data_IF_093895466676
#
_entry.id   IF_093895466676
#
_cell.length_a   1.000
_cell.length_b   1.000
_cell.length_c   1.000
_cell.angle_alpha   90.00
_cell.angle_beta   90.00
_cell.angle_gamma   90.00
#
_symmetry.space_group_name_H-M   'P 1'
#
loop_
_entity.id
_entity.type
_entity.pdbx_description
1 polymer ?
#
# COMPACT_ATOMS: atom_id res chain seq x y z
N UNK A 1 10.17 -27.28 3.87
CA UNK A 1 10.80 -25.62 3.68
C UNK A 1 10.84 -25.20 2.26
N UNK A 2 10.91 -23.98 1.98
CA UNK A 2 10.94 -23.46 0.67
C UNK A 2 12.31 -22.79 0.73
N UNK A 3 12.75 -22.79 -0.16
CA UNK A 3 14.01 -21.97 -0.37
C UNK A 3 14.42 -20.56 -0.88
N UNK A 4 14.37 -19.59 -0.62
CA UNK A 4 14.42 -18.78 -1.05
C UNK A 4 15.53 -17.81 -1.31
N UNK A 5 16.20 -17.12 -2.71
CA UNK A 5 16.87 -15.97 -2.68
C UNK A 5 16.66 -14.73 -2.92
N UNK A 6 17.08 -13.80 -2.50
CA UNK A 6 16.59 -12.58 -2.59
C UNK A 6 17.63 -11.98 -3.49
N UNK A 7 17.08 -11.26 -4.30
CA UNK A 7 17.45 -10.50 -5.73
C UNK A 7 17.42 -8.76 -5.54
N UNK A 8 18.56 -8.35 -5.48
CA UNK A 8 18.38 -7.21 -4.49
C UNK A 8 18.43 -7.11 -3.27
N UNK A 9 19.78 -6.77 -2.34
CA UNK A 9 20.22 -6.26 -1.36
C UNK A 9 20.02 -5.00 -0.56
N UNK A 10 20.08 -3.68 -0.90
CA UNK A 10 19.17 -2.64 -0.25
C UNK A 10 18.72 -2.64 0.57
N UNK A 11 18.23 -1.88 0.91
CA UNK A 11 17.71 -1.66 2.66
C UNK A 11 16.22 -2.61 2.56
N UNK A 12 15.13 -2.57 1.77
CA UNK A 12 14.16 -3.38 1.37
C UNK A 12 14.39 -5.16 1.33
N UNK A 13 15.61 -5.33 0.74
CA UNK A 13 15.70 -6.72 0.40
C UNK A 13 16.39 -6.95 1.93
N UNK A 14 17.51 -6.54 2.67
CA UNK A 14 18.24 -6.57 3.73
C UNK A 14 16.81 -7.09 5.13
N UNK A 15 15.95 -6.27 4.72
CA UNK A 15 14.35 -5.89 5.56
C UNK A 15 13.79 -7.23 5.70
N UNK A 16 13.74 -7.97 4.47
CA UNK A 16 13.14 -9.10 4.40
C UNK A 16 13.97 -10.62 4.63
N UNK A 17 15.15 -10.25 4.88
CA UNK A 17 16.07 -11.41 5.94
C UNK A 17 14.45 -11.37 7.32
N UNK A 18 14.43 -10.68 7.58
CA UNK A 18 13.86 -10.47 8.85
C UNK A 18 12.57 -11.43 8.87
N UNK A 19 11.96 -10.16 8.32
CA UNK A 19 10.25 -10.78 7.70
C UNK A 19 10.23 -12.33 7.34
N UNK A 20 11.14 -13.01 6.96
CA UNK A 20 11.35 -14.60 6.55
C UNK A 20 11.87 -14.97 7.67
N UNK A 21 12.75 -14.65 8.23
CA UNK A 21 13.03 -15.37 9.66
C UNK A 21 11.94 -16.02 10.53
N UNK A 22 10.97 -14.28 10.74
CA UNK A 22 9.81 -14.68 11.30
C UNK A 22 8.31 -15.27 11.04
N UNK A 23 8.54 -15.71 9.49
CA UNK A 23 7.38 -16.43 8.99
C UNK A 23 8.04 -18.15 8.95
N UNK A 24 7.32 -19.27 9.12
CA UNK A 24 7.04 -20.18 8.52
C UNK A 24 7.01 -20.67 7.58
N UNK A 25 7.62 -22.10 6.86
CA UNK A 25 7.33 -22.56 5.95
C UNK A 25 8.04 -22.18 4.69
N UNK A 26 9.46 -21.22 4.76
CA UNK A 26 10.42 -20.36 3.83
C UNK A 26 11.67 -20.37 4.88
N UNK A 27 12.44 -20.02 3.74
CA UNK A 27 13.45 -19.41 4.46
C UNK A 27 14.80 -19.14 3.53
N UNK A 28 15.59 -17.60 3.74
CA UNK A 28 16.43 -17.74 2.88
C UNK A 28 17.88 -18.14 2.99
N UNK A 29 18.02 -18.69 1.91
CA UNK A 29 19.15 -19.54 1.41
C UNK A 29 20.03 -18.88 0.31
N UNK A 30 20.24 -17.61 0.14
CA UNK A 30 21.03 -16.83 -0.61
C UNK A 30 20.51 -15.51 -1.00
N UNK A 31 21.55 -15.03 -1.37
CA UNK A 31 21.24 -13.58 -2.33
C UNK A 31 22.28 -13.11 -3.12
N UNK A 32 21.70 -12.37 -4.03
CA UNK A 32 22.29 -11.61 -5.51
C UNK A 32 22.43 -10.03 -5.14
N UNK A 33 23.24 -9.73 -5.70
CA UNK A 33 23.09 -7.98 -5.90
C UNK A 33 24.49 -7.65 -6.75
N UNK A 34 23.76 -6.61 -7.39
CA UNK A 34 25.14 -6.43 -8.15
C UNK A 34 26.17 -5.24 -8.12
N UNK A 35 25.29 -4.64 -6.37
CA UNK A 35 26.53 -4.18 -5.79
C UNK A 35 27.80 -4.33 -4.86
N UNK A 36 29.14 -4.70 -5.16
CA UNK A 36 30.05 -5.58 -4.30
C UNK A 36 29.49 -5.14 -2.71
N UNK A 37 29.51 -3.77 -2.02
CA UNK A 37 29.00 -3.36 -0.80
C UNK A 37 27.90 -4.38 -0.09
N UNK A 38 26.68 -4.27 -1.32
CA UNK A 38 25.81 -4.73 -0.94
C UNK A 38 25.77 -6.80 -0.50
N UNK A 39 26.95 -6.95 -1.57
CA UNK A 39 27.16 -8.65 -1.42
C UNK A 39 27.84 -8.37 0.18
N UNK A 40 29.06 -8.05 0.38
CA UNK A 40 29.27 -7.95 1.48
C UNK A 40 28.47 -7.76 2.59
N UNK A 41 27.33 -6.97 2.70
CA UNK A 41 26.50 -7.16 4.19
C UNK A 41 25.81 -8.15 3.92
N UNK A 42 25.38 -8.60 2.60
CA UNK A 42 24.83 -10.21 3.14
C UNK A 42 25.64 -11.17 3.83
N UNK A 43 26.82 -11.43 3.38
CA UNK A 43 28.14 -12.27 3.78
C UNK A 43 28.25 -11.82 5.53
N UNK A 44 28.05 -10.36 5.29
CA UNK A 44 28.16 -9.96 7.16
C UNK A 44 27.50 -10.79 8.19
N UNK A 45 25.83 -10.75 7.80
CA UNK A 45 24.72 -11.62 7.91
C UNK A 45 24.79 -12.87 7.84
N UNK A 46 25.67 -13.14 7.38
CA UNK A 46 26.47 -15.39 7.22
C UNK A 46 25.24 -15.62 6.31
N UNK A 47 24.76 -14.46 5.08
CA UNK A 47 24.04 -15.38 4.00
C UNK A 47 24.88 -15.63 2.60
N UNK A 48 25.00 -17.03 2.40
CA UNK A 48 25.39 -17.35 0.81
C UNK A 48 24.84 -15.93 -0.28
N UNK A 49 25.99 -15.57 -1.22
CA UNK A 49 25.90 -15.19 -2.08
C UNK A 49 26.06 -15.60 -3.68
N UNK A 50 25.47 -15.41 -4.24
CA UNK A 50 25.44 -15.60 -5.70
C UNK A 50 26.63 -14.85 -6.62
N UNK A 51 26.94 -15.15 -7.55
CA UNK A 51 27.93 -14.48 -8.13
C UNK A 51 27.29 -14.10 -9.60
N UNK A 52 26.50 -14.33 -9.82
CA UNK A 52 25.33 -14.32 -11.23
C UNK A 52 24.20 -14.24 -10.83
N UNK A 53 23.23 -13.04 -11.54
CA UNK A 53 21.68 -13.89 -11.32
C UNK A 53 21.38 -15.27 -12.26
N UNK A 54 21.55 -15.49 -13.25
CA UNK A 54 22.05 -16.92 -14.01
C UNK A 54 22.28 -18.03 -13.53
N UNK A 55 23.06 -18.12 -12.35
CA UNK A 55 23.70 -18.70 -10.86
C UNK A 55 22.56 -19.04 -10.47
N UNK A 56 21.55 -17.90 -9.80
CA UNK A 56 20.74 -18.19 -9.33
C UNK A 56 19.68 -19.18 -9.78
N UNK A 57 19.36 -18.59 -10.97
CA UNK A 57 18.32 -19.47 -11.74
C UNK A 57 18.62 -20.50 -12.09
N UNK A 58 20.06 -20.88 -12.53
CA UNK A 58 20.68 -22.46 -12.66
C UNK A 58 20.22 -23.59 -11.66
N UNK A 59 20.42 -22.85 -10.50
CA UNK A 59 20.10 -23.69 -8.88
C UNK A 59 19.09 -24.49 -8.58
N UNK A 60 19.00 -25.73 -9.03
CA UNK A 60 17.72 -26.44 -8.31
C UNK A 60 17.31 -26.38 -7.49
N UNK A 61 18.02 -26.02 -6.35
CA UNK A 61 17.79 -26.21 -4.93
C UNK A 61 16.62 -25.16 -4.34
N UNK A 62 16.82 -23.94 -5.42
CA UNK A 62 16.03 -22.49 -5.20
C UNK A 62 14.68 -22.86 -5.58
N UNK A 63 13.67 -22.53 -4.74
CA UNK A 63 11.79 -22.40 -4.96
C UNK A 63 11.70 -21.31 -5.50
N UNK A 64 12.24 -20.44 -4.50
CA UNK A 64 11.33 -19.02 -5.32
C UNK A 64 12.46 -17.72 -5.17
N UNK A 65 12.10 -16.73 -6.16
CA UNK A 65 13.04 -15.71 -5.75
C UNK A 65 12.02 -14.64 -5.28
N UNK A 66 12.61 -13.63 -4.72
CA UNK A 66 12.06 -12.29 -4.11
C UNK A 66 12.98 -11.37 -4.87
N UNK A 67 12.31 -10.52 -5.69
CA UNK A 67 12.49 -9.62 -6.44
C UNK A 67 12.97 -8.12 -5.91
N UNK A 68 13.82 -7.24 -4.94
CA UNK A 68 13.91 -6.54 -4.50
C UNK A 68 14.76 -4.89 -5.05
N UNK A 69 15.07 -5.19 -6.22
CA UNK A 69 15.37 -4.16 -7.08
C UNK A 69 15.15 -2.87 -6.97
N UNK A 70 15.36 -1.81 -8.01
CA UNK A 70 14.57 -0.45 -8.36
C UNK A 70 13.69 -0.96 -9.20
N UNK A 71 12.32 -0.09 -9.51
CA UNK A 71 11.36 -1.10 -10.23
C UNK A 71 11.46 -0.92 -11.74
N UNK A 72 12.12 -0.65 -12.43
CA UNK A 72 12.55 -0.43 -13.84
C UNK A 72 13.02 -1.93 -14.28
N UNK A 73 13.68 -2.75 -13.17
CA UNK A 73 13.89 -4.04 -13.60
C UNK A 73 13.22 -5.20 -13.38
N UNK A 74 12.36 -4.69 -12.69
CA UNK A 74 11.19 -5.66 -11.38
C UNK A 74 10.58 -7.07 -12.76
N UNK A 75 10.12 -5.98 -13.90
CA UNK A 75 10.06 -7.12 -14.93
C UNK A 75 10.43 -8.32 -15.60
N UNK A 76 12.12 -7.11 -16.39
CA UNK A 76 12.35 -8.34 -16.76
C UNK A 76 13.12 -9.61 -15.93
N UNK A 77 13.68 -9.23 -14.67
CA UNK A 77 14.01 -10.24 -13.49
C UNK A 77 12.90 -11.19 -13.25
N UNK A 78 11.66 -11.15 -13.13
CA UNK A 78 10.37 -11.86 -12.81
C UNK A 78 10.10 -12.60 -14.07
N UNK A 79 10.38 -12.17 -15.24
CA UNK A 79 9.78 -13.20 -15.98
C UNK A 79 10.68 -13.99 -16.43
N UNK A 80 12.11 -13.92 -16.49
CA UNK A 80 13.28 -14.56 -16.52
C UNK A 80 13.13 -15.43 -15.27
N UNK A 81 13.41 -15.37 -14.27
CA UNK A 81 12.68 -16.27 -12.76
C UNK A 81 11.74 -17.06 -13.46
N UNK A 82 10.45 -16.74 -13.54
CA UNK A 82 9.51 -17.60 -13.61
C UNK A 82 9.55 -18.51 -14.56
N UNK A 83 10.40 -18.06 -16.03
CA UNK A 83 10.82 -19.19 -17.57
C UNK A 83 12.01 -20.54 -16.87
N UNK A 84 12.72 -19.53 -16.13
CA UNK A 84 13.54 -20.93 -15.29
C UNK A 84 12.65 -21.25 -14.38
N UNK A 85 12.15 -21.55 -14.66
CA UNK A 85 10.72 -22.85 -13.21
C UNK A 85 10.97 -22.06 -11.66
N UNK A 86 11.09 -20.82 -11.96
CA UNK A 86 11.06 -20.47 -9.92
C UNK A 86 9.82 -19.76 -9.93
N UNK A 87 9.53 -19.75 -8.49
CA UNK A 87 8.14 -18.88 -8.30
C UNK A 87 8.85 -17.60 -7.74
N UNK A 88 7.85 -16.44 -7.57
CA UNK A 88 8.44 -15.25 -7.73
C UNK A 88 7.68 -14.74 -6.65
N UNK A 89 8.12 -13.97 -5.79
CA UNK A 89 7.82 -12.73 -4.84
C UNK A 89 8.53 -11.12 -5.56
N UNK A 90 7.21 -10.29 -5.56
CA UNK A 90 8.44 -9.19 -6.70
C UNK A 90 7.68 -8.11 -5.16
N UNK A 91 8.73 -7.09 -5.18
CA UNK A 91 8.71 -5.90 -4.65
C UNK A 91 7.61 -4.60 -4.64
N UNK A 92 7.11 -3.93 -3.94
CA UNK A 92 6.02 -2.82 -4.91
C UNK A 92 6.76 -1.72 -5.17
N UNK A 93 6.28 -1.03 -6.17
CA UNK A 93 5.42 -1.24 -7.28
C UNK A 93 6.08 -1.97 -7.74
N UNK A 94 4.76 -3.09 -8.05
CA UNK A 94 5.57 -4.44 -9.06
C UNK A 94 6.22 -3.97 -10.66
N UNK A 95 5.77 -2.89 -11.09
CA UNK A 95 6.18 -2.38 -12.53
C UNK A 95 5.20 -0.88 -12.51
N UNK A 96 5.53 -0.14 -13.45
CA UNK A 96 5.63 0.77 -13.66
C UNK A 96 4.54 1.29 -14.35
N UNK A 97 3.95 0.11 -15.42
CA UNK A 97 2.76 -0.11 -15.81
C UNK A 97 1.50 -1.01 -15.79
N UNK A 98 0.58 -1.19 -15.71
CA UNK A 98 -0.29 -2.24 -15.94
C UNK A 98 0.12 -2.88 -17.02
N UNK A 99 0.67 -2.97 -18.03
CA UNK A 99 0.47 -3.19 -19.32
C UNK A 99 2.10 -4.26 -18.45
N UNK A 100 2.95 -3.71 -18.25
CA UNK A 100 4.25 -4.69 -17.91
C UNK A 100 3.90 -5.51 -16.93
N UNK A 101 2.41 -5.88 -15.80
CA UNK A 101 2.15 -6.55 -15.05
C UNK A 101 1.95 -7.86 -15.67
N UNK A 102 1.05 -7.65 -16.83
CA UNK A 102 -0.11 -8.23 -17.73
C UNK A 102 0.89 -9.30 -18.60
N UNK A 103 2.22 -9.09 -19.03
CA UNK A 103 3.44 -9.42 -19.55
C UNK A 103 3.80 -10.88 -18.64
N UNK A 104 3.96 -10.12 -17.40
CA UNK A 104 4.88 -11.03 -16.26
C UNK A 104 3.88 -12.25 -16.15
N UNK A 105 2.44 -11.64 -15.67
CA UNK A 105 1.08 -13.08 -15.52
C UNK A 105 0.88 -14.04 -16.46
N UNK A 106 0.99 -13.33 -17.83
CA UNK A 106 1.50 -14.35 -18.96
C UNK A 106 1.97 -15.68 -19.49
N UNK A 107 3.61 -14.85 -18.39
CA UNK A 107 4.64 -15.89 -18.44
C UNK A 107 4.51 -16.82 -17.48
N UNK A 108 3.57 -16.23 -15.90
CA UNK A 108 3.65 -16.91 -14.80
C UNK A 108 2.45 -18.00 -15.41
N UNK A 109 1.59 -17.82 -15.70
CA UNK A 109 0.20 -18.66 -16.48
C UNK A 109 0.75 -19.79 -17.06
N UNK A 110 1.56 -19.05 -18.30
CA UNK A 110 2.44 -20.36 -18.84
C UNK A 110 3.22 -21.47 -18.92
N UNK A 111 3.88 -21.25 -17.78
CA UNK A 111 5.43 -21.65 -17.02
C UNK A 111 4.35 -22.26 -15.73
N UNK A 112 3.69 -21.95 -15.48
CA UNK A 112 2.76 -22.63 -13.92
C UNK A 112 3.70 -22.68 -13.09
N UNK A 113 3.99 -21.31 -12.59
CA UNK A 113 4.35 -21.02 -11.75
C UNK A 113 3.70 -19.83 -10.91
N UNK A 114 3.56 -20.06 -9.85
CA UNK A 114 3.17 -18.60 -8.99
C UNK A 114 4.09 -17.18 -8.77
N UNK A 115 3.66 -15.82 -8.91
CA UNK A 115 3.59 -14.93 -8.66
C UNK A 115 2.97 -13.97 -8.09
N UNK A 116 3.60 -13.54 -6.61
CA UNK A 116 3.28 -12.61 -5.66
C UNK A 116 3.62 -10.80 -5.76
N UNK A 117 2.79 -9.72 -5.29
CA UNK A 117 3.54 -8.70 -5.05
C UNK A 117 3.28 -8.51 -3.39
N UNK A 118 4.84 -8.18 -3.14
CA UNK A 118 4.57 -7.76 -1.76
C UNK A 118 3.96 -6.32 -1.04
N UNK A 119 2.57 -6.66 -1.39
CA UNK A 119 1.61 -5.60 -0.48
C UNK A 119 1.54 -6.02 0.70
N UNK A 120 2.45 -5.48 1.78
CA UNK A 120 2.72 -5.98 2.86
C UNK A 120 1.80 -4.99 3.87
N UNK A 121 1.41 -3.82 3.25
CA UNK A 121 0.82 -2.84 4.72
C UNK A 121 -0.60 -3.38 4.29
N UNK A 122 -0.80 -4.22 4.00
CA UNK A 122 -2.55 -5.34 4.10
C UNK A 122 -2.49 -5.57 5.34
N UNK A 123 -1.67 -5.75 6.62
CA UNK A 123 -1.42 -6.24 7.89
C UNK A 123 -1.32 -5.49 8.24
N UNK A 124 -0.86 -3.75 7.86
CA UNK A 124 -0.86 -2.41 9.00
C UNK A 124 -2.09 -2.66 9.97
N UNK A 125 -1.44 -2.71 11.50
CA UNK A 125 -2.59 -2.02 12.17
C UNK A 125 -3.30 -1.36 12.07
N UNK A 126 -3.08 -0.11 11.87
CA UNK A 126 -4.42 1.28 11.88
C UNK A 126 -5.29 1.10 10.48
N UNK A 127 -4.31 -0.10 9.08
CA UNK A 127 -5.58 -0.59 7.96
C UNK A 127 -6.36 -1.45 8.48
N UNK A 128 -6.13 -2.42 8.53
CA UNK A 128 -6.77 -3.45 9.83
C UNK A 128 -7.94 -3.14 10.72
N UNK A 129 -7.59 -2.15 11.29
CA UNK A 129 -8.52 -1.24 12.11
C UNK A 129 -10.12 -0.37 11.08
N UNK A 130 -9.52 0.02 10.45
CA UNK A 130 -10.21 1.05 8.96
C UNK A 130 -11.16 0.42 8.34
N UNK A 131 -10.32 -0.85 7.88
CA UNK A 131 -11.08 -2.41 7.21
C UNK A 131 -12.21 -2.97 7.88
N UNK A 132 -12.15 -3.01 9.03
CA UNK A 132 -13.09 -3.65 9.71
C UNK A 132 -14.38 -2.55 9.83
N UNK A 133 -13.74 -1.39 10.13
CA UNK A 133 -15.08 -0.32 10.31
C UNK A 133 -15.55 0.11 9.34
N UNK A 134 -14.98 -0.48 7.54
CA UNK A 134 -15.69 0.10 6.19
C UNK A 134 -16.29 -1.12 6.16
N UNK A 135 -15.84 -2.30 6.71
CA UNK A 135 -16.49 -3.99 5.57
C UNK A 135 -17.46 -4.34 6.87
N UNK A 136 -17.42 -4.24 7.91
CA UNK A 136 -18.75 -4.47 9.29
C UNK A 136 -19.52 -3.69 9.54
N UNK A 137 -19.45 -2.28 8.90
CA UNK A 137 -20.23 -1.65 9.18
C UNK A 137 -20.87 -1.08 10.70
N UNK A 138 -19.69 -1.52 11.43
CA UNK A 138 -20.09 -2.06 13.09
C UNK A 138 -20.12 -0.89 14.09
N UNK A 139 -19.08 0.40 13.92
CA UNK A 139 -18.74 1.06 14.62
C UNK A 139 -19.42 2.76 14.62
N UNK A 140 -19.02 2.98 13.34
CA UNK A 140 -20.00 4.17 12.71
C UNK A 140 -20.84 4.11 11.62
N UNK A 141 -21.72 3.01 11.56
CA UNK A 141 -22.78 2.98 10.13
C UNK A 141 -22.17 2.81 9.15
N UNK A 142 -22.72 2.85 7.88
CA UNK A 142 -22.23 2.58 6.69
C UNK A 142 -21.33 3.77 5.97
N UNK A 143 -20.05 3.27 5.63
CA UNK A 143 -19.12 4.44 5.44
C UNK A 143 -19.57 5.19 3.87
N UNK A 144 -19.38 6.27 3.69
CA UNK A 144 -19.52 7.39 2.93
C UNK A 144 -18.26 7.84 2.53
N UNK A 145 -17.43 8.09 3.07
CA UNK A 145 -15.87 9.27 2.78
C UNK A 145 -14.94 8.66 3.41
N UNK A 146 -13.49 8.50 2.54
CA UNK A 146 -12.30 8.22 3.37
C UNK A 146 -11.55 9.08 2.84
N UNK A 147 -10.34 9.46 4.05
CA UNK A 147 -9.46 9.90 3.57
C UNK A 147 -8.48 9.39 4.19
N UNK A 148 -7.36 9.27 3.67
CA UNK A 148 -5.73 8.57 4.23
C UNK A 148 -4.35 9.39 3.42
N UNK A 149 -3.84 9.47 4.61
CA UNK A 149 -2.33 10.15 4.15
C UNK A 149 -1.43 9.87 5.02
N UNK A 150 -0.09 9.42 3.89
CA UNK A 150 0.87 10.08 4.56
C UNK A 150 1.84 11.05 4.31
N UNK A 151 2.36 11.77 4.98
CA UNK A 151 3.32 12.71 5.16
C UNK A 151 4.24 12.95 5.84
N UNK A 152 5.42 13.53 5.33
CA UNK A 152 6.56 13.63 6.11
C UNK A 152 7.03 15.08 5.53
N UNK A 153 8.18 15.61 5.63
CA UNK A 153 8.97 16.75 5.85
C UNK A 153 10.50 16.75 4.70
N UNK A 154 10.72 15.69 5.05
CA UNK A 154 12.31 15.60 4.10
C UNK A 154 12.68 15.33 2.78
N UNK A 155 11.65 15.55 2.17
CA UNK A 155 11.43 15.52 0.46
C UNK A 155 12.01 14.32 0.40
N UNK A 156 12.33 14.14 -0.71
CA UNK A 156 12.39 12.32 -1.77
C UNK A 156 14.03 11.94 -1.15
N UNK A 157 14.36 10.97 -0.88
CA UNK A 157 15.32 10.09 -0.56
C UNK A 157 16.16 10.20 -1.93
N UNK A 158 17.57 10.61 -1.74
CA UNK A 158 18.38 10.79 -2.38
C UNK A 158 18.73 10.05 -2.87
N UNK A 159 18.34 8.89 -4.17
CA UNK A 159 18.36 7.27 -4.72
C UNK A 159 17.47 7.52 -5.74
N UNK A 160 17.19 6.31 -5.99
CA UNK A 160 16.63 6.00 -7.05
C UNK A 160 15.15 6.77 -7.70
N UNK A 161 14.58 7.17 -6.82
CA UNK A 161 13.62 7.57 -6.09
C UNK A 161 13.10 9.21 -7.19
N UNK A 162 14.40 9.54 -7.11
CA UNK A 162 14.11 10.38 -7.75
C UNK A 162 14.09 10.92 -9.66
N UNK A 163 14.55 9.36 -10.09
CA UNK A 163 14.40 9.23 -11.39
C UNK A 163 12.95 8.59 -11.95
N UNK A 164 12.83 9.33 -12.53
CA UNK A 164 11.46 8.70 -13.27
C UNK A 164 11.65 7.62 -14.13
N UNK A 165 12.74 7.34 -14.91
CA UNK A 165 12.88 5.80 -15.45
C UNK A 165 13.06 4.83 -15.18
N UNK A 166 12.98 5.23 -13.59
CA UNK A 166 13.40 3.90 -12.84
C UNK A 166 12.06 3.65 -11.71
N UNK A 167 10.99 4.55 -12.35
CA UNK A 167 9.67 4.60 -11.76
C UNK A 167 9.71 5.23 -10.23
N UNK A 168 10.71 6.48 -10.28
CA UNK A 168 10.72 7.28 -8.73
C UNK A 168 9.20 8.21 -8.77
N UNK A 169 9.19 8.61 -7.73
CA UNK A 169 8.29 9.78 -7.76
C UNK A 169 7.17 8.58 -6.64
N UNK A 170 6.32 9.93 -5.81
CA UNK A 170 5.22 9.32 -4.52
C UNK A 170 4.41 8.47 -4.95
N UNK A 171 3.68 9.04 -6.32
CA UNK A 171 2.59 7.82 -6.55
C UNK A 171 2.71 6.54 -6.71
N UNK A 172 4.13 6.44 -7.35
CA UNK A 172 4.31 4.56 -7.35
C UNK A 172 5.25 3.96 -6.21
N UNK A 173 5.47 5.24 -5.13
CA UNK A 173 6.44 4.56 -3.58
C UNK A 173 5.17 4.62 -2.73
N UNK A 174 4.41 5.49 -2.39
CA UNK A 174 3.69 5.57 -1.36
C UNK A 174 2.04 5.26 -1.58
N UNK A 175 2.02 6.13 -2.72
CA UNK A 175 0.87 5.64 -3.04
C UNK A 175 0.35 4.54 -3.83
N UNK A 176 1.31 3.54 -4.05
CA UNK A 176 0.72 2.27 -3.82
C UNK A 176 -0.03 2.10 -2.68
N UNK A 177 0.57 1.71 -2.01
CA UNK A 177 0.05 1.10 -0.61
C UNK A 177 -1.29 1.82 -0.30
N UNK A 178 -1.71 3.09 -0.55
CA UNK A 178 -2.64 4.00 0.37
C UNK A 178 -3.92 3.69 -0.92
N UNK A 179 -3.44 3.44 -1.89
CA UNK A 179 -3.92 2.54 -2.93
C UNK A 179 -4.70 1.42 -3.21
N UNK A 180 -4.00 0.37 -2.79
CA UNK A 180 -3.99 -0.80 -2.38
C UNK A 180 -4.79 -1.26 -1.40
N UNK A 181 -4.61 -0.31 -0.52
CA UNK A 181 -5.63 -0.63 1.00
C UNK A 181 -6.75 -0.09 0.80
N UNK A 182 -7.23 0.87 0.10
CA UNK A 182 -8.63 1.91 -0.64
C UNK A 182 -9.08 0.81 -0.92
N UNK A 183 -8.79 0.13 -2.25
CA UNK A 183 -9.19 -0.65 -3.23
C UNK A 183 -9.64 -2.39 -2.60
N UNK A 184 -8.24 -2.43 -1.57
CA UNK A 184 -8.65 -3.97 -0.78
C UNK A 184 -9.74 -3.95 0.27
N UNK A 185 -10.48 -2.71 0.24
CA UNK A 185 -11.35 -2.34 1.70
C UNK A 185 -12.89 -1.82 0.93
N UNK A 186 -12.73 -1.95 -0.30
CA UNK A 186 -13.91 -1.08 -0.94
C UNK A 186 -13.94 -1.65 -2.31
N UNK A 187 -15.32 -2.99 -1.84
CA UNK A 187 -15.86 -3.79 -3.46
C UNK A 187 -16.67 -2.97 -4.54
N UNK A 188 -16.40 -1.67 -4.54
CA UNK A 188 -17.51 -0.68 -5.70
C UNK A 188 -16.15 -0.64 -6.62
N UNK A 189 -16.74 -0.87 -7.84
CA UNK A 189 -15.95 -0.35 -9.20
C UNK A 189 -15.95 1.53 -8.78
N UNK A 190 -14.57 1.75 -9.63
CA UNK A 190 -14.34 3.18 -9.56
C UNK A 190 -14.99 3.90 -10.39
N UNK A 191 -15.54 5.20 -10.43
CA UNK A 191 -16.62 5.96 -11.48
C UNK A 191 -15.80 6.96 -11.82
N UNK A 192 -14.78 7.79 -11.23
CA UNK A 192 -13.99 8.75 -11.62
C UNK A 192 -12.74 8.92 -10.81
N UNK A 193 -11.87 9.70 -11.21
CA UNK A 193 -10.96 10.09 -10.31
C UNK A 193 -10.07 11.70 -10.90
N UNK A 194 -10.16 12.44 -9.77
CA UNK A 194 -9.00 13.87 -9.78
C UNK A 194 -7.60 13.75 -8.88
N UNK A 195 -6.60 14.54 -9.68
CA UNK A 195 -5.44 14.32 -9.20
C UNK A 195 -5.02 15.58 -9.25
N UNK A 196 -3.96 16.22 -8.17
CA UNK A 196 -2.81 16.49 -8.24
C UNK A 196 -1.81 16.22 -7.91
N UNK A 197 -0.62 16.62 -8.99
CA UNK A 197 0.45 16.07 -8.69
C UNK A 197 1.29 17.24 -7.86
N UNK A 198 2.39 17.44 -6.96
CA UNK A 198 3.40 18.13 -6.69
C UNK A 198 4.84 17.93 -7.42
N UNK A 199 5.28 18.86 -7.07
CA UNK A 199 6.53 18.85 -8.51
C UNK A 199 7.45 20.27 -7.86
N UNK A 200 6.93 20.33 -6.08
CA UNK A 200 7.97 21.11 -5.32
C UNK A 200 9.39 21.42 -5.10
N UNK A 201 9.77 19.96 -5.17
CA UNK A 201 11.04 19.90 -4.85
C UNK A 201 11.95 20.37 -6.02
N UNK A 202 11.41 20.37 -7.53
CA UNK A 202 12.07 20.57 -8.33
C UNK A 202 12.34 19.32 -9.18
N UNK A 203 12.27 18.51 -9.20
CA UNK A 203 12.56 16.71 -9.91
C UNK A 203 11.58 16.61 -10.79
N UNK A 204 12.50 15.39 -11.75
CA UNK A 204 10.69 14.76 -12.66
C UNK A 204 10.33 14.29 -12.20
N UNK A 205 10.17 13.77 -10.80
CA UNK A 205 8.84 13.09 -10.64
C UNK A 205 8.28 13.71 -9.77
N UNK A 206 7.11 13.11 -9.17
CA UNK A 206 5.90 14.02 -8.23
C UNK A 206 6.68 13.20 -6.91
N UNK A 207 6.56 14.31 -5.97
CA UNK A 207 7.29 14.68 -4.38
C UNK A 207 6.06 14.69 -3.59
N UNK A 208 4.69 14.74 -4.23
CA UNK A 208 3.55 14.20 -3.73
C UNK A 208 2.69 14.62 -4.34
N UNK A 209 1.26 14.12 -4.00
CA UNK A 209 -0.20 14.21 -4.69
C UNK A 209 -1.20 13.84 -3.83
N UNK A 210 -2.28 14.52 -4.22
CA UNK A 210 -3.65 14.31 -4.02
C UNK A 210 -4.50 13.97 -4.96
N UNK A 211 -5.41 13.13 -4.71
CA UNK A 211 -6.19 12.37 -5.87
C UNK A 211 -7.86 11.76 -5.04
N UNK A 212 -8.52 12.84 -5.74
CA UNK A 212 -10.33 12.39 -5.06
C UNK A 212 -11.16 11.58 -6.03
N UNK A 213 -11.31 10.15 -5.35
CA UNK A 213 -11.81 9.11 -6.03
C UNK A 213 -13.26 9.52 -5.54
N UNK A 214 -14.14 8.74 -7.20
CA UNK A 214 -15.44 8.65 -6.35
C UNK A 214 -15.61 7.20 -7.06
N UNK A 215 -16.47 6.23 -5.76
CA UNK A 215 -16.54 4.92 -6.67
C UNK A 215 -17.79 5.20 -6.94
N UNK A 216 -18.79 4.06 -7.37
CA UNK A 216 -20.16 3.40 -8.13
C UNK A 216 -20.47 3.62 -7.26
N UNK A 217 -20.46 2.99 -5.66
CA UNK A 217 -21.16 3.13 -5.07
C UNK A 217 -22.25 4.55 -4.02
N UNK A 218 -21.27 5.66 -4.48
CA UNK A 218 -21.49 6.51 -3.99
C UNK A 218 -20.27 7.19 -2.80
N UNK A 219 -19.45 6.07 -2.45
CA UNK A 219 -18.29 6.33 -1.41
C UNK A 219 -17.22 7.27 -2.07
N UNK A 220 -16.61 8.22 -1.48
CA UNK A 220 -15.67 8.99 -1.96
C UNK A 220 -14.51 8.72 -1.49
N UNK A 221 -13.03 9.15 -1.84
CA UNK A 221 -11.78 9.13 -1.05
C UNK A 221 -11.23 10.06 -1.30
N UNK A 222 -10.45 10.53 -0.65
CA UNK A 222 -9.30 11.06 -0.35
C UNK A 222 -8.31 10.92 -0.03
N UNK A 223 -6.82 10.98 -1.09
CA UNK A 223 -5.52 9.95 -1.04
C UNK A 223 -4.70 10.93 -0.84
N UNK A 224 -3.27 11.21 -0.23
CA UNK A 224 -2.59 12.49 -0.08
C UNK A 224 -1.30 11.56 0.25
N UNK A 225 -0.33 11.81 -0.78
CA UNK A 225 1.61 12.23 0.23
C UNK A 225 2.02 13.27 -0.26
N UNK A 226 2.73 13.73 0.91
CA UNK A 226 3.69 14.92 1.14
C UNK A 226 4.82 14.66 1.37
N UNK A 227 5.78 14.95 1.08
CA UNK A 227 7.16 14.86 1.53
C UNK A 227 7.53 16.35 1.85
N UNK A 228 6.69 17.71 1.84
CA UNK A 228 7.08 18.83 1.92
C UNK A 228 6.28 19.45 3.36
N UNK A 229 5.27 18.59 3.65
CA UNK A 229 4.53 18.72 5.40
C UNK A 229 4.94 19.08 6.46
N UNK A 230 5.44 19.86 6.86
CA UNK A 230 5.62 20.18 7.96
C UNK A 230 4.64 20.17 10.05
N UNK A 231 3.67 19.93 9.20
CA UNK A 231 2.08 19.62 10.22
C UNK A 231 1.68 18.39 9.70
N UNK A 232 1.92 17.56 10.06
CA UNK A 232 0.76 16.37 9.80
C UNK A 232 -0.50 16.45 9.84
N UNK A 233 -1.21 16.34 8.78
CA UNK A 233 -2.77 16.06 9.34
C UNK A 233 -3.34 14.57 9.93
N UNK A 234 -4.40 14.26 9.82
CA UNK A 234 -4.55 12.37 10.22
C UNK A 234 -4.30 11.67 9.22
N UNK A 235 -3.72 10.81 9.63
CA UNK A 235 -2.82 9.15 8.96
C UNK A 235 -4.57 8.87 8.91
N UNK A 236 -5.63 8.83 8.99
CA UNK A 236 -6.98 8.54 8.54
C UNK A 236 -8.28 9.01 9.06
N UNK A 237 -9.00 9.56 8.36
CA UNK A 237 -10.34 10.68 8.94
C UNK A 237 -11.76 9.39 7.95
N UNK A 238 -12.54 9.01 8.75
CA UNK A 238 -13.36 7.77 8.19
C UNK A 238 -14.78 8.47 8.43
N UNK A 239 -15.40 8.90 7.58
CA UNK A 239 -17.26 9.12 8.02
C UNK A 239 -18.30 8.23 7.64
N UNK A 240 -18.78 7.96 8.47
CA UNK A 240 -19.86 6.98 8.45
C UNK A 240 -21.07 7.60 8.69
N UNK A 241 -22.30 6.93 8.54
CA UNK A 241 -23.41 7.18 9.00
C UNK A 241 -24.17 7.91 10.09
N UNK A 242 -23.38 7.11 10.67
CA UNK A 242 -23.26 6.54 12.60
C UNK A 242 -22.55 7.06 13.10
N UNK A 243 -21.24 7.58 12.70
CA UNK A 243 -19.82 7.88 13.31
C UNK A 243 -18.99 8.50 12.34
N UNK A 244 -17.87 8.95 12.86
CA UNK A 244 -16.98 9.33 12.31
C UNK A 244 -15.34 8.84 13.38
N UNK A 245 -14.64 8.09 12.81
CA UNK A 245 -13.19 8.02 12.93
C UNK A 245 -11.72 8.85 12.60
N UNK A 246 -11.25 8.87 13.46
CA UNK A 246 -9.95 9.40 13.23
C UNK A 246 -8.80 8.63 13.94
N UNK A 247 -7.54 8.86 13.02
CA UNK A 247 -6.66 7.69 13.75
C UNK A 247 -5.82 8.88 13.36
N UNK A 248 -4.37 9.53 13.89
CA UNK A 248 -3.93 10.52 13.94
C UNK A 248 -2.07 10.19 13.32
N UNK A 249 -1.34 8.93 13.58
CA UNK A 249 -0.44 8.84 13.32
C UNK A 249 -0.62 6.81 13.62
N UNK A 250 0.67 6.98 12.87
CA UNK A 250 1.24 5.04 13.09
C UNK A 250 1.01 4.20 14.77
N UNK A 251 1.26 5.41 15.66
CA UNK A 251 0.95 5.40 16.81
C UNK A 251 -0.62 5.07 17.20
N UNK A 252 -1.13 4.67 16.62
CA UNK A 252 -2.55 4.40 16.84
C UNK A 252 -3.79 5.60 17.44
N UNK A 253 -2.82 6.51 18.11
CA UNK A 253 -3.26 7.72 18.26
C UNK A 253 -4.86 8.11 17.32
N UNK A 254 -6.08 8.59 18.36
CA UNK A 254 -6.79 8.91 17.85
C UNK A 254 -7.84 8.29 18.72
N UNK A 255 -9.81 8.94 18.15
CA UNK A 255 -10.93 8.35 18.73
C UNK A 255 -11.72 8.09 17.45
N UNK A 256 -13.21 7.35 17.89
CA UNK A 256 -14.47 7.26 17.15
C UNK A 256 -15.10 7.70 18.28
N UNK A 257 -16.10 9.11 17.12
CA UNK A 257 -17.27 9.44 17.91
C UNK A 257 -18.77 9.04 16.96
N UNK A 258 -19.49 9.12 17.96
CA UNK A 258 -20.72 8.39 17.67
C UNK A 258 -21.93 9.11 18.36
N UNK A 259 -23.53 9.40 18.13
CA UNK A 259 -24.21 9.60 18.76
C UNK A 259 -24.65 8.83 20.00
N UNK A 260 -24.72 9.28 21.01
CA UNK A 260 -25.19 8.50 22.14
C UNK A 260 -26.58 8.26 21.65
N UNK A 261 -27.05 7.26 21.39
CA UNK A 261 -28.69 5.76 21.44
C UNK A 261 -29.26 6.21 22.68
N UNK A 262 -28.96 6.15 23.61
CA UNK A 262 -29.39 6.71 24.81
C UNK A 262 -30.12 7.61 25.13
N UNK A 263 -30.09 8.80 24.52
CA UNK A 263 -30.02 10.10 25.20
C UNK A 263 -30.84 10.97 23.78
N UNK A 264 -31.38 11.22 23.90
CA UNK A 264 -32.80 12.04 23.08
C UNK A 264 -31.79 12.98 22.22
N UNK A 265 -32.16 13.08 21.27
CA UNK A 265 -31.73 13.91 20.13
C UNK A 265 -31.80 15.60 21.00
N UNK A 266 -30.89 16.35 21.01
CA UNK A 266 -30.62 17.55 21.77
C UNK A 266 -30.54 18.28 20.35
N UNK A 267 -31.34 19.14 20.39
CA UNK A 267 -31.56 20.46 19.45
C UNK A 267 -30.46 21.66 19.41
N UNK A 268 -29.50 21.53 18.52
CA UNK A 268 -28.07 22.34 18.87
C UNK A 268 -28.52 23.82 18.82
N UNK A 269 -27.76 24.28 19.76
CA UNK A 269 -27.58 25.49 19.96
C UNK A 269 -27.18 26.96 19.10
N UNK A 270 -27.14 27.56 18.47
CA UNK A 270 -26.56 28.68 18.15
C UNK A 270 -25.54 28.84 18.64
N UNK A 271 -24.15 29.04 17.87
CA UNK A 271 -22.67 28.94 18.44
C UNK A 271 -21.80 30.18 17.90
N UNK A 272 -21.36 31.01 18.41
CA UNK A 272 -20.26 32.29 17.78
C UNK A 272 -19.31 31.20 16.47
N UNK A 273 -19.37 32.13 15.03
CA UNK A 273 -18.59 31.44 14.51
C UNK A 273 -17.97 33.04 13.82
N UNK A 274 -16.98 33.41 14.18
CA UNK A 274 -16.36 34.45 13.76
C UNK A 274 -16.94 35.90 13.69
N UNK A 275 -17.95 36.55 12.53
CA UNK A 275 -18.35 37.65 13.32
C UNK A 275 -19.77 37.33 13.70
N UNK A 276 -20.56 36.11 13.33
CA UNK A 276 -21.62 35.58 13.18
C UNK A 276 -22.07 34.51 13.92
N UNK A 277 -23.22 34.34 14.01
CA UNK A 277 -24.26 32.98 14.65
C UNK A 277 -24.29 32.01 13.48
N UNK A 278 -23.81 30.45 14.02
CA UNK A 278 -24.49 29.46 13.32
C UNK A 278 -25.02 28.73 14.28
N UNK A 279 -26.12 27.74 13.44
CA UNK A 279 -26.78 26.70 14.35
C UNK A 279 -26.57 25.40 14.08
N UNK A 280 -26.71 25.71 12.35
CA UNK A 280 -25.92 24.04 11.64
C UNK A 280 -24.65 23.38 11.38
N UNK A 281 -23.48 24.65 12.43
CA UNK A 281 -22.16 24.17 12.44
C UNK A 281 -21.88 24.26 13.54
N UNK A 282 -22.50 23.59 14.54
CA UNK A 282 -23.00 23.74 15.50
C UNK A 282 -21.87 22.10 16.29
N UNK A 283 -21.39 22.22 16.89
CA UNK A 283 -20.51 20.96 16.86
C UNK A 283 -21.70 20.06 17.96
N UNK A 284 -21.74 18.49 18.09
CA UNK A 284 -22.64 18.13 18.61
C UNK A 284 -22.36 18.18 20.05
N UNK A 285 -23.33 17.87 20.92
CA UNK A 285 -23.40 18.33 22.00
C UNK A 285 -22.67 16.88 22.42
N UNK A 286 -21.42 17.37 23.41
CA UNK A 286 -21.09 16.02 24.63
C UNK A 286 -21.73 15.14 25.42
N UNK A 287 -23.39 15.41 25.46
CA UNK A 287 -24.01 15.18 26.70
C UNK A 287 -25.01 13.81 25.59
N UNK A 288 -24.64 14.55 23.96
CA UNK A 288 -25.59 13.64 22.76
C UNK A 288 -24.19 12.65 22.45
N UNK A 289 -23.12 12.67 22.48
CA UNK A 289 -22.64 11.90 21.61
C UNK A 289 -21.48 11.04 22.98
N UNK A 290 -20.80 9.75 22.27
CA UNK A 290 -20.04 8.83 22.71
C UNK A 290 -18.39 9.15 22.31
N UNK A 291 -17.38 8.91 22.78
CA UNK A 291 -15.98 9.18 22.29
C UNK A 291 -15.26 7.93 22.98
N UNK A 292 -15.19 6.80 22.44
CA UNK A 292 -14.43 5.34 21.89
C UNK A 292 -12.86 5.80 21.65
N UNK A 293 -11.71 5.17 22.35
CA UNK A 293 -10.70 5.19 21.92
C UNK A 293 -10.57 4.56 20.73
N UNK A 294 -9.29 4.20 19.97
CA UNK A 294 -9.25 3.44 18.46
C UNK A 294 -8.62 2.23 19.63
N UNK A 295 -9.24 0.87 18.72
CA UNK A 295 -9.06 -0.77 19.72
C UNK A 295 -7.80 -0.96 18.87
N UNK A 296 -6.41 -1.11 19.65
CA UNK A 296 -5.52 -1.52 18.71
C UNK A 296 -5.45 -2.61 18.76
N UNK A 297 -5.07 -3.22 17.00
CA UNK A 297 -4.88 -4.40 16.46
C UNK A 297 -3.82 -4.58 16.40
N UNK A 298 -2.82 -5.74 16.68
CA UNK A 298 -1.68 -6.24 16.26
C UNK A 298 -1.15 -6.36 14.82
N UNK A 299 -0.08 -5.59 13.78
CA UNK A 299 0.55 -5.92 12.86
C UNK A 299 0.66 -7.08 12.44
N UNK A 300 0.27 -8.24 11.84
CA UNK A 300 0.94 -9.37 11.36
C UNK A 300 2.04 -9.42 10.80
N UNK A 301 2.99 -9.44 11.24
CA UNK A 301 4.63 -9.60 10.38
C UNK A 301 4.72 -10.18 9.58
N UNK A 302 4.51 -11.41 9.94
CA UNK A 302 4.75 -12.50 8.97
C UNK A 302 3.73 -13.33 8.02
N UNK A 303 2.52 -12.68 8.04
CA UNK A 303 1.61 -12.78 7.27
C UNK A 303 1.36 -13.11 5.52
N UNK A 304 1.95 -12.18 5.20
CA UNK A 304 2.39 -12.43 3.95
C UNK A 304 3.19 -13.62 3.76
N UNK A 305 4.52 -13.93 4.21
CA UNK A 305 5.09 -15.02 3.85
C UNK A 305 4.50 -16.22 4.14
N UNK A 306 3.71 -16.41 5.41
CA UNK A 306 3.65 -17.67 5.59
C UNK A 306 2.18 -17.67 4.75
N UNK A 307 1.44 -16.64 4.24
CA UNK A 307 0.27 -17.15 2.89
C UNK A 307 1.27 -17.06 1.53
N UNK A 308 2.19 -16.85 1.44
CA UNK A 308 3.02 -17.22 0.01
C UNK A 308 3.47 -18.42 0.40
N UNK A 309 4.39 -19.06 1.34
CA UNK A 309 4.37 -20.25 1.95
C UNK A 309 3.45 -21.11 1.73
N UNK A 310 2.60 -20.67 2.12
CA UNK A 310 1.12 -21.70 2.20
C UNK A 310 0.59 -22.04 0.64
N UNK A 311 0.53 -20.75 0.05
CA UNK A 311 0.27 -20.82 -1.16
C UNK A 311 1.11 -21.93 -2.56
N UNK A 312 2.35 -21.72 -2.27
CA UNK A 312 3.33 -22.66 -2.76
C UNK A 312 3.78 -24.26 -2.46
N UNK A 313 2.84 -24.39 -1.18
CA UNK A 313 2.20 -25.70 -0.97
C UNK A 313 1.12 -26.52 -1.61
N UNK A 314 0.20 -25.53 -2.08
CA UNK A 314 -1.17 -25.55 -2.16
C UNK A 314 -2.51 -26.01 -1.52
N UNK A 315 -1.80 -25.04 0.51
CA UNK A 315 -2.94 -25.25 1.74
C UNK A 315 -3.54 -23.57 1.67
N UNK A 316 -3.17 -22.42 0.83
CA UNK A 316 -4.14 -21.35 0.03
C UNK A 316 -4.33 -20.80 -0.44
N UNK A 317 -5.23 -20.37 -0.63
CA UNK A 317 -4.94 -19.14 -1.82
C UNK A 317 -4.05 -17.73 -2.08
N UNK A 318 -3.99 -16.71 -2.51
CA UNK A 318 -3.26 -15.54 -2.38
C UNK A 318 -3.89 -14.54 -1.65
N UNK A 319 -3.50 -13.89 -0.55
CA UNK A 319 -4.33 -12.90 -0.38
C UNK A 319 -4.26 -11.24 -0.95
N UNK A 320 -2.68 -11.60 -1.53
CA UNK A 320 -2.85 -10.72 -2.51
C UNK A 320 -2.92 -10.93 -3.93
N UNK A 321 -3.82 -11.08 -4.39
CA UNK A 321 -4.06 -11.79 -5.68
C UNK A 321 -3.73 -10.39 -6.63
N UNK A 322 -3.65 -11.27 -8.26
CA UNK A 322 -2.74 -9.84 -9.44
C UNK A 322 -4.02 -9.62 -9.63
N UNK A 323 -4.83 -9.54 -10.16
CA UNK A 323 -5.87 -8.68 -10.58
C UNK A 323 -6.62 -7.16 -9.34
N UNK A 324 -6.14 -7.56 -8.24
CA UNK A 324 -6.30 -6.60 -6.97
C UNK A 324 -4.91 -5.67 -7.78
N UNK A 325 -3.95 -5.94 -7.92
CA UNK A 325 -2.73 -5.41 -7.91
C UNK A 325 -2.92 -4.63 -9.31
N UNK A 326 -3.25 -5.39 -10.53
CA UNK A 326 -3.76 -5.00 -11.58
C UNK A 326 -4.56 -3.95 -11.29
N UNK A 327 -5.43 -3.75 -10.75
CA UNK A 327 -6.62 -2.26 -10.64
C UNK A 327 -6.05 -1.81 -9.26
N UNK A 328 -4.83 -1.67 -8.48
CA UNK A 328 -4.05 -0.80 -7.98
C UNK A 328 -3.48 -0.07 -9.24
N UNK A 329 -2.54 -0.60 -10.34
CA UNK A 329 -1.96 -0.10 -11.03
C UNK A 329 -2.69 0.19 -12.20
N UNK A 330 -3.94 0.35 -12.59
CA UNK A 330 -4.61 1.11 -13.42
C UNK A 330 -5.52 2.30 -12.74
N UNK A 331 -5.49 2.26 -11.44
CA UNK A 331 -5.83 3.75 -10.70
C UNK A 331 -4.57 4.91 -10.55
N UNK A 332 -3.45 3.98 -10.67
CA UNK A 332 -2.29 4.85 -10.57
C UNK A 332 -2.22 5.74 -12.18
N UNK A 333 -2.48 4.59 -13.08
CA UNK A 333 -2.61 4.87 -14.03
C UNK A 333 -3.08 6.26 -14.48
N UNK A 334 -4.59 6.35 -14.12
CA UNK A 334 -5.49 7.37 -13.84
C UNK A 334 -5.15 8.43 -13.02
N UNK A 335 -4.38 8.12 -11.84
CA UNK A 335 -4.07 9.54 -11.24
C UNK A 335 -3.00 10.11 -11.70
N UNK A 336 -2.22 9.80 -12.78
CA UNK A 336 -1.03 10.81 -13.93
C UNK A 336 -2.03 11.13 -14.49
N UNK A 337 -3.23 10.55 -15.29
CA UNK A 337 -3.92 11.21 -16.18
C UNK A 337 -4.31 12.29 -16.05
N UNK A 338 -4.84 12.18 -15.11
CA UNK A 338 -5.83 13.18 -14.27
C UNK A 338 -4.88 14.25 -14.13
N UNK A 339 -3.80 14.29 -13.20
CA UNK A 339 -2.74 15.35 -12.54
C UNK A 339 -2.30 15.85 -14.01
N UNK A 340 -1.58 15.05 -14.90
CA UNK A 340 -1.37 15.86 -16.32
C UNK A 340 -2.28 16.31 -17.13
N UNK A 341 -3.35 16.05 -17.03
CA UNK A 341 -4.41 16.88 -17.46
C UNK A 341 -5.17 18.27 -16.89
N UNK A 342 -5.12 17.89 -15.58
CA UNK A 342 -5.58 18.88 -14.63
C UNK A 342 -7.41 18.54 -14.88
N UNK A 343 -7.68 17.11 -15.39
CA UNK A 343 -8.87 17.08 -15.31
C UNK A 343 -9.96 15.86 -15.17
N UNK A 344 -11.08 15.45 -14.80
CA UNK A 344 -11.40 14.58 -13.99
C UNK A 344 -11.60 13.15 -15.16
N UNK A 345 -10.74 12.08 -14.66
CA UNK A 345 -10.54 10.77 -16.03
C UNK A 345 -11.86 10.25 -15.19
N UNK A 346 -12.46 9.62 -16.23
CA UNK A 346 -14.07 8.70 -15.61
C UNK A 346 -13.24 7.43 -16.08
N UNK A 347 -13.46 6.07 -15.26
CA UNK A 347 -12.41 5.09 -15.59
C UNK A 347 -13.34 3.97 -14.67
N UNK A 348 -13.45 2.53 -15.19
CA UNK A 348 -14.57 1.67 -14.52
C UNK A 348 -13.10 0.82 -14.44
N UNK A 349 -12.81 0.29 -13.19
CA UNK A 349 -12.09 -0.71 -12.77
C UNK A 349 -12.45 -1.28 -11.57
#
# INVERSE_FOLDING_TARGET
MKNLVIVGFGGMGSYHVELVGAASGITVTGVYDVAPDRVAAAEQKGLPTYTSFEAVLADEEVDAILIATPNDSHKDLAMQALEAGKHVVCEKPVTITSADLEAILAVAKAVNRTFMVHQNRRWDSDFLIVRDMVQKEAQIGNVFHIESRVQGANGIPGDWRHLKAQGGGMVLDWGVHLLDQLLFMTDSPIKSVSANLSFILGDEVDDGFTSFITFESGVTALIEVGTTNYVKLPRWYVKGTEGTAVIHDWDLSGEIMAPDRTVAKVEPKPIQAGQGLTKTMAPPSEESTTRSPITKVEADMPGFYDNFAAVLNGDAEPIVKNEEVHRVLRLIEAIFEAGEQGQVVSISI
#
